data_IF_210053364914
#
_entry.id   IF_210053364914
#
_cell.length_a   1.000
_cell.length_b   1.000
_cell.length_c   1.000
_cell.angle_alpha   90.00
_cell.angle_beta   90.00
_cell.angle_gamma   90.00
#
_symmetry.space_group_name_H-M   'P 1'
#
loop_
_entity.id
_entity.type
_entity.pdbx_description
1 polymer ?
#
# COMPACT_ATOMS: atom_id res chain seq x y z
N UNK A 1 59.66 54.13 -41.01
CA UNK A 1 58.12 53.96 -41.40
C UNK A 1 57.88 52.59 -40.43
N UNK A 2 57.21 52.54 -40.31
CA UNK A 2 56.75 51.15 -38.87
C UNK A 2 55.44 51.24 -38.90
N UNK A 3 54.51 50.37 -39.01
CA UNK A 3 52.95 50.00 -39.61
C UNK A 3 52.40 49.47 -38.03
N UNK A 4 51.47 50.18 -37.86
CA UNK A 4 50.43 50.07 -36.67
C UNK A 4 50.24 48.35 -36.41
N UNK A 5 50.31 47.52 -35.00
CA UNK A 5 49.38 46.74 -34.69
C UNK A 5 48.34 46.64 -34.68
N UNK A 6 48.04 44.88 -35.19
CA UNK A 6 45.93 44.43 -35.11
C UNK A 6 45.72 44.44 -33.73
N UNK A 7 44.12 44.80 -33.52
CA UNK A 7 43.89 44.85 -32.30
C UNK A 7 43.57 42.83 -31.77
N UNK A 8 43.43 42.97 -30.76
CA UNK A 8 43.02 41.77 -30.25
C UNK A 8 42.02 41.69 -30.24
N UNK A 9 40.99 41.00 -30.65
CA UNK A 9 39.70 40.59 -30.13
C UNK A 9 39.54 39.65 -29.05
N UNK A 10 38.70 39.90 -27.73
CA UNK A 10 38.96 38.85 -26.59
C UNK A 10 37.59 38.71 -26.51
N UNK A 11 37.21 37.08 -26.98
CA UNK A 11 35.53 36.39 -26.76
C UNK A 11 35.55 36.53 -25.22
N UNK A 12 34.04 36.80 -24.67
CA UNK A 12 34.07 36.25 -23.26
C UNK A 12 33.16 34.89 -23.18
N UNK A 13 34.02 34.22 -22.33
CA UNK A 13 33.57 32.35 -21.95
C UNK A 13 32.06 32.91 -21.75
N UNK A 14 31.37 31.36 -22.52
CA UNK A 14 29.86 31.19 -22.15
C UNK A 14 29.90 31.10 -20.42
N UNK A 15 28.44 31.07 -20.07
CA UNK A 15 28.05 30.57 -18.76
C UNK A 15 28.31 29.35 -18.09
N UNK A 16 28.90 28.70 -17.42
CA UNK A 16 28.93 27.48 -17.40
C UNK A 16 27.21 27.18 -16.84
N UNK A 17 26.53 26.27 -17.04
CA UNK A 17 24.97 26.25 -16.40
C UNK A 17 25.10 24.66 -15.47
N UNK A 18 25.58 24.59 -13.99
CA UNK A 18 25.32 24.02 -13.22
C UNK A 18 23.96 23.36 -13.38
N UNK A 19 23.93 21.99 -13.48
CA UNK A 19 22.83 21.25 -13.59
C UNK A 19 23.09 20.80 -11.84
N UNK A 20 21.74 21.20 -10.90
CA UNK A 20 21.78 20.65 -10.04
C UNK A 20 21.55 19.04 -10.20
N UNK A 21 22.43 18.33 -9.30
CA UNK A 21 21.72 16.71 -9.27
C UNK A 21 21.10 16.96 -8.78
N UNK A 22 19.78 15.81 -9.25
CA UNK A 22 18.40 15.13 -8.76
C UNK A 22 19.21 14.56 -7.63
N UNK A 23 17.67 15.12 -6.38
CA UNK A 23 17.78 14.62 -4.94
C UNK A 23 18.17 13.19 -5.26
N UNK A 24 18.60 12.56 -4.14
CA UNK A 24 18.78 10.84 -4.24
C UNK A 24 16.98 10.51 -4.54
N UNK A 25 17.24 8.67 -4.69
CA UNK A 25 15.68 8.00 -5.14
C UNK A 25 15.33 8.21 -3.57
N UNK A 26 14.13 7.67 -2.54
CA UNK A 26 13.60 7.37 -1.60
C UNK A 26 13.76 6.34 -1.31
N UNK A 27 14.07 5.49 -0.11
CA UNK A 27 14.24 4.19 0.42
C UNK A 27 12.95 4.11 -0.09
N UNK A 28 12.60 2.60 -0.46
CA UNK A 28 11.21 1.36 -0.25
C UNK A 28 10.74 1.91 0.79
N UNK A 29 11.00 2.25 2.06
CA UNK A 29 10.09 2.19 2.83
C UNK A 29 9.45 3.59 3.14
N UNK A 30 10.15 4.73 2.83
CA UNK A 30 9.89 6.30 2.70
C UNK A 30 9.19 6.20 1.42
N UNK A 31 9.07 5.76 0.14
CA UNK A 31 7.88 5.73 -0.90
C UNK A 31 7.17 4.81 -0.48
N UNK A 32 6.96 4.30 0.76
CA UNK A 32 5.34 3.25 0.40
C UNK A 32 4.54 4.38 1.69
N UNK A 33 5.80 5.12 2.87
CA UNK A 33 5.31 6.09 3.32
C UNK A 33 4.38 7.30 2.99
N UNK A 34 4.78 7.47 1.66
CA UNK A 34 4.63 8.77 0.86
C UNK A 34 2.88 8.20 0.31
N UNK A 35 2.99 6.76 -0.20
CA UNK A 35 1.86 6.60 -0.64
C UNK A 35 1.02 5.82 0.44
N UNK A 36 1.74 5.48 1.41
CA UNK A 36 0.87 5.27 2.83
C UNK A 36 -0.31 6.65 3.34
N UNK A 37 0.55 7.56 3.20
CA UNK A 37 -0.02 9.37 3.54
C UNK A 37 -0.80 9.66 3.10
N UNK A 38 -0.64 10.02 1.36
CA UNK A 38 -1.71 10.04 0.07
C UNK A 38 -2.74 9.31 0.57
N UNK A 39 -3.18 7.81 0.96
CA UNK A 39 -4.48 7.45 0.65
C UNK A 39 -5.00 7.45 2.06
N UNK A 40 -4.46 8.40 3.30
CA UNK A 40 -4.85 7.78 4.67
C UNK A 40 -5.11 9.02 4.83
N UNK A 41 -4.46 10.14 4.10
CA UNK A 41 -5.12 11.69 4.36
C UNK A 41 -6.18 12.05 4.24
N UNK A 42 -6.96 11.56 3.50
CA UNK A 42 -8.44 12.21 2.74
C UNK A 42 -9.25 11.94 4.09
N UNK A 43 -9.18 11.02 4.61
CA UNK A 43 -10.09 9.73 5.63
C UNK A 43 -9.51 10.32 7.10
N UNK A 44 -8.67 11.26 7.54
CA UNK A 44 -7.92 11.40 8.63
C UNK A 44 -7.59 10.27 9.49
N UNK A 45 -7.23 9.24 9.23
CA UNK A 45 -6.67 8.17 9.36
C UNK A 45 -5.18 7.90 9.64
N UNK A 46 -4.18 7.91 10.64
CA UNK A 46 -2.93 7.96 11.32
C UNK A 46 -2.44 7.10 10.24
N UNK A 47 -1.21 7.10 9.89
CA UNK A 47 -0.73 6.26 9.14
C UNK A 47 0.38 5.65 9.99
N UNK A 48 0.55 4.31 10.03
CA UNK A 48 0.97 3.07 10.73
C UNK A 48 2.59 3.47 10.21
N UNK A 49 3.33 2.55 11.56
CA UNK A 49 4.92 2.69 11.41
C UNK A 49 5.18 1.79 10.55
N UNK A 50 6.17 1.78 9.66
CA UNK A 50 6.79 1.08 8.48
C UNK A 50 8.41 0.62 9.03
N UNK A 51 8.71 -0.89 8.79
CA UNK A 51 9.95 -1.35 9.03
C UNK A 51 9.95 -1.76 7.88
N UNK A 52 11.34 -1.29 7.54
CA UNK A 52 12.19 -2.22 6.64
C UNK A 52 13.13 -3.81 6.98
N UNK A 53 12.70 -4.45 5.97
CA UNK A 53 13.41 -5.66 6.78
C UNK A 53 13.41 -7.04 5.15
N UNK A 54 15.43 -6.52 4.79
CA UNK A 54 15.70 -7.62 4.31
C UNK A 54 15.09 -8.81 3.62
N UNK A 55 14.96 -9.75 5.34
CA UNK A 55 15.17 -10.98 6.14
C UNK A 55 13.97 -11.10 5.98
N UNK A 56 12.40 -10.54 5.67
CA UNK A 56 11.07 -11.09 5.61
C UNK A 56 11.03 -12.25 4.38
N UNK A 57 10.10 -12.78 4.89
CA UNK A 57 9.40 -14.29 3.86
C UNK A 57 8.59 -13.53 2.82
N UNK A 58 7.74 -12.26 2.92
CA UNK A 58 6.65 -12.24 2.24
C UNK A 58 7.36 -10.35 2.06
N UNK A 59 6.94 -9.93 0.70
CA UNK A 59 7.43 -8.57 0.39
C UNK A 59 6.99 -7.82 0.61
N UNK A 60 5.75 -7.60 1.28
CA UNK A 60 5.05 -6.79 2.32
C UNK A 60 4.37 -7.55 3.33
N UNK A 61 3.85 -6.93 4.77
CA UNK A 61 3.12 -7.90 5.43
C UNK A 61 2.84 -6.47 6.65
N UNK A 62 1.46 -6.75 7.02
CA UNK A 62 0.84 -5.82 8.22
C UNK A 62 0.97 -6.62 9.52
N UNK A 63 1.30 -6.30 10.64
CA UNK A 63 1.52 -6.96 11.75
C UNK A 63 0.37 -6.80 12.78
N UNK A 64 -0.67 -7.14 13.26
CA UNK A 64 -1.92 -6.84 14.11
C UNK A 64 -1.51 -6.15 15.11
N UNK A 65 -1.82 -5.32 15.01
CA UNK A 65 -1.58 -4.25 16.30
C UNK A 65 -0.70 -3.40 16.36
N UNK A 66 -0.04 -3.28 14.95
CA UNK A 66 1.34 -3.43 15.31
C UNK A 66 1.67 -2.17 14.05
N UNK A 67 2.53 -2.47 13.01
CA UNK A 67 2.82 -1.95 11.41
C UNK A 67 3.24 -2.59 10.38
N UNK A 68 3.54 -2.08 9.29
CA UNK A 68 4.03 -2.78 8.07
C UNK A 68 4.90 -3.02 8.02
N UNK A 69 5.53 -4.48 7.80
CA UNK A 69 6.94 -4.81 7.15
C UNK A 69 6.96 -4.62 5.90
N UNK A 70 8.20 -3.65 5.14
CA UNK A 70 8.24 -3.73 3.88
C UNK A 70 9.57 -4.65 3.71
N UNK A 71 10.05 -5.09 2.69
CA UNK A 71 11.18 -6.31 2.34
C UNK A 71 11.88 -5.54 1.01
N UNK A 72 11.28 -5.11 0.58
CA UNK A 72 11.84 -4.70 -0.83
C UNK A 72 10.80 -3.26 -1.20
N UNK A 73 10.98 -2.74 -2.07
CA UNK A 73 9.70 -2.03 -3.14
C UNK A 73 8.92 -2.57 -3.77
N UNK A 74 7.64 -2.42 -3.23
CA UNK A 74 6.75 -3.06 -3.60
C UNK A 74 5.20 -1.87 -4.40
N UNK A 75 4.89 -2.04 -5.39
CA UNK A 75 3.34 -1.39 -5.71
C UNK A 75 2.43 -0.58 -4.91
N UNK A 76 2.21 0.57 -5.36
CA UNK A 76 0.90 0.71 -4.63
C UNK A 76 -0.26 -0.02 -4.46
N UNK A 77 -0.41 -0.74 -5.02
CA UNK A 77 -1.57 -1.78 -4.45
C UNK A 77 -1.29 -2.79 -3.76
N UNK A 78 -0.05 -2.79 -3.15
CA UNK A 78 0.55 -3.82 -2.56
C UNK A 78 0.50 -3.05 -1.18
N UNK A 79 1.04 -1.80 -1.27
CA UNK A 79 0.56 -0.72 -0.10
C UNK A 79 -0.81 -0.58 0.47
N UNK A 80 -1.43 -0.37 -0.24
CA UNK A 80 -3.05 -0.36 -0.30
C UNK A 80 -3.62 -2.06 -0.28
N UNK A 81 -3.02 -2.82 -0.14
CA UNK A 81 -3.39 -4.14 0.95
C UNK A 81 -3.45 -4.35 2.49
N UNK A 82 -1.99 -3.63 2.59
CA UNK A 82 -1.66 -3.88 3.77
C UNK A 82 -2.12 -2.73 4.50
N UNK A 83 -2.17 -1.60 4.25
CA UNK A 83 -2.91 -0.55 4.73
C UNK A 83 -4.89 -1.25 5.04
N UNK A 84 -5.46 -1.87 4.22
CA UNK A 84 -6.75 -2.59 4.28
C UNK A 84 -6.50 -3.31 5.53
N UNK A 85 -5.69 -4.28 6.34
CA UNK A 85 -5.50 -4.70 7.27
C UNK A 85 -5.48 -4.16 8.31
N UNK A 86 -4.66 -2.87 8.26
CA UNK A 86 -4.78 -1.91 9.07
C UNK A 86 -5.65 -1.29 9.42
N UNK A 87 -6.40 -0.81 8.64
CA UNK A 87 -7.69 -0.30 8.36
C UNK A 87 -8.92 -0.90 9.24
N UNK A 88 -8.47 -2.32 8.65
CA UNK A 88 -9.83 -3.28 9.47
C UNK A 88 -10.36 -3.47 10.52
N UNK A 89 -8.35 -3.30 11.25
CA UNK A 89 -8.37 -3.58 12.68
C UNK A 89 -8.63 -2.65 13.39
N UNK A 90 -8.16 -0.99 12.67
CA UNK A 90 -9.34 0.04 13.66
C UNK A 90 -10.23 -0.35 13.89
N UNK A 91 -11.00 -0.38 12.62
CA UNK A 91 -12.40 -0.14 12.28
C UNK A 91 -13.41 -0.71 13.14
N UNK A 92 -12.67 -2.14 13.59
CA UNK A 92 -13.30 -2.85 14.79
C UNK A 92 -12.61 -2.79 16.20
N UNK A 93 -12.38 -1.74 16.53
CA UNK A 93 -11.78 -1.28 18.11
C UNK A 93 -10.51 -1.76 18.48
N UNK A 94 -9.68 -2.29 17.33
CA UNK A 94 -8.44 -2.48 17.25
C UNK A 94 -8.18 -3.77 18.02
N UNK A 95 -8.74 -4.81 17.86
CA UNK A 95 -8.91 -5.98 18.05
C UNK A 95 -8.83 -7.28 16.80
N UNK A 96 -8.02 -8.38 17.35
CA UNK A 96 -7.90 -9.37 16.62
C UNK A 96 -9.36 -9.85 16.50
N UNK A 97 -9.84 -10.83 17.42
CA UNK A 97 -10.99 -11.42 17.74
C UNK A 97 -12.44 -10.64 17.05
N UNK A 98 -12.21 -9.48 17.40
CA UNK A 98 -13.19 -8.32 16.80
C UNK A 98 -13.44 -8.33 15.13
N UNK A 99 -11.72 -8.26 14.26
CA UNK A 99 -11.58 -8.24 12.82
C UNK A 99 -11.85 -9.44 12.54
N UNK A 100 -11.37 -10.68 13.48
CA UNK A 100 -11.41 -12.33 12.47
C UNK A 100 -13.15 -12.27 12.60
N UNK A 101 -14.00 -12.17 13.40
CA UNK A 101 -14.88 -12.24 13.64
C UNK A 101 -16.34 -10.94 12.34
N UNK A 102 -15.80 -10.11 12.18
CA UNK A 102 -15.95 -8.94 11.24
C UNK A 102 -15.62 -9.80 9.81
N UNK A 103 -14.11 -10.18 9.60
CA UNK A 103 -14.05 -10.52 8.28
C UNK A 103 -14.96 -11.45 7.85
N UNK A 104 -15.80 -12.41 8.17
CA UNK A 104 -16.54 -13.06 7.65
C UNK A 104 -17.39 -12.59 6.88
N UNK A 105 -18.03 -11.70 7.07
CA UNK A 105 -18.98 -10.51 6.14
C UNK A 105 -17.99 -10.36 4.62
N UNK A 106 -16.87 -10.65 4.73
CA UNK A 106 -15.57 -10.51 3.34
C UNK A 106 -15.59 -11.39 2.89
N UNK A 107 -16.20 -12.95 3.52
CA UNK A 107 -16.03 -14.18 2.77
C UNK A 107 -16.93 -14.72 1.87
N UNK A 108 -17.43 -14.19 0.72
CA UNK A 108 -18.48 -14.66 0.49
C UNK A 108 -18.26 -16.22 -0.11
N UNK A 109 -19.67 -17.03 0.04
CA UNK A 109 -19.34 -18.23 -0.49
C UNK A 109 -18.61 -19.14 1.06
N UNK A 110 -18.31 -18.93 2.32
CA UNK A 110 -18.02 -19.23 3.31
C UNK A 110 -18.22 -20.67 3.30
N UNK A 111 -17.12 -21.39 3.19
CA UNK A 111 -17.72 -23.06 3.43
C UNK A 111 -17.06 -23.32 4.82
N UNK A 112 -18.70 -23.82 5.73
CA UNK A 112 -17.93 -24.06 7.18
C UNK A 112 -17.05 -25.66 7.46
N UNK A 113 -16.74 -26.25 7.16
CA UNK A 113 -15.76 -27.34 6.64
C UNK A 113 -14.59 -27.17 7.00
N UNK A 114 -14.21 -26.37 5.52
CA UNK A 114 -12.75 -25.62 5.42
C UNK A 114 -12.63 -24.77 5.61
N UNK A 115 -13.21 -23.70 6.21
CA UNK A 115 -12.50 -22.06 6.40
C UNK A 115 -12.67 -21.44 5.68
N UNK A 116 -13.14 -21.91 4.37
CA UNK A 116 -12.27 -20.84 2.97
C UNK A 116 -13.85 -20.27 2.53
N UNK A 117 -13.03 -19.42 1.46
CA UNK A 117 -14.42 -18.69 1.13
C UNK A 117 -14.35 -18.92 -0.34
N UNK A 118 -15.67 -19.50 -0.30
CA UNK A 118 -15.25 -20.94 -1.77
C UNK A 118 -15.90 -19.78 -3.03
N UNK A 119 -15.72 -20.27 -3.96
CA UNK A 119 -17.02 -18.88 -5.40
C UNK A 119 -15.62 -17.37 -5.30
N UNK A 120 -15.13 -17.92 -4.10
CA UNK A 120 -14.31 -16.39 -3.76
C UNK A 120 -13.54 -15.54 -5.15
N UNK A 121 -13.32 -14.35 -5.29
CA UNK A 121 -12.48 -13.73 -6.51
C UNK A 121 -11.00 -13.45 -5.88
N UNK A 122 -10.62 -14.07 -5.14
CA UNK A 122 -9.40 -14.46 -5.11
C UNK A 122 -8.44 -15.66 -5.16
N UNK A 123 -9.66 -16.53 -5.22
CA UNK A 123 -9.54 -18.07 -5.54
C UNK A 123 -10.76 -18.71 -5.88
N UNK A 124 -10.73 -19.55 -6.96
CA UNK A 124 -12.18 -20.18 -6.84
C UNK A 124 -12.47 -21.15 -5.70
N UNK A 125 -11.32 -21.86 -5.47
CA UNK A 125 -11.62 -22.61 -4.11
C UNK A 125 -11.15 -22.82 -2.70
N UNK A 126 -11.11 -21.00 -2.44
CA UNK A 126 -10.51 -20.41 -1.32
C UNK A 126 -8.78 -20.35 -1.04
N UNK A 127 -8.70 -19.80 -0.24
CA UNK A 127 -7.07 -19.57 -0.07
C UNK A 127 -7.09 -20.80 1.25
N UNK A 128 -5.72 -21.38 1.00
CA UNK A 128 -5.97 -21.92 2.40
C UNK A 128 -4.53 -21.28 3.39
N UNK A 129 -4.40 -20.36 2.86
CA UNK A 129 -3.45 -19.80 3.71
C UNK A 129 -4.16 -18.89 4.69
N UNK A 130 -5.05 -17.85 3.82
CA UNK A 130 -6.15 -16.95 4.88
C UNK A 130 -7.32 -18.05 5.72
N UNK A 131 -7.87 -19.23 5.16
CA UNK A 131 -8.63 -20.21 6.18
C UNK A 131 -7.67 -20.46 7.23
N UNK A 132 -6.20 -20.92 7.17
CA UNK A 132 -5.48 -20.97 8.42
C UNK A 132 -5.50 -19.35 9.50
N UNK A 133 -5.54 -18.30 8.73
CA UNK A 133 -5.58 -16.99 9.69
C UNK A 133 -6.64 -16.85 10.38
N UNK A 134 -7.61 -16.54 9.39
CA UNK A 134 -9.12 -15.81 9.67
C UNK A 134 -10.17 -16.18 7.64
N UNK A 135 -11.31 -16.65 7.89
CA UNK A 135 -11.69 -16.65 6.78
C UNK A 135 -12.17 -14.86 6.42
N UNK A 136 -11.73 -14.67 5.09
CA UNK A 136 -12.21 -13.35 5.08
C UNK A 136 -11.57 -12.32 4.96
N UNK A 137 -10.33 -12.71 5.96
CA UNK A 137 -9.28 -11.53 6.18
C UNK A 137 -8.57 -10.61 5.32
N UNK A 138 -8.35 -11.17 3.70
CA UNK A 138 -7.42 -11.11 2.67
C UNK A 138 -8.57 -10.19 1.97
N UNK A 139 -10.08 -11.08 1.69
CA UNK A 139 -10.92 -10.28 1.09
C UNK A 139 -11.22 -9.28 1.07
N UNK A 140 -10.84 -8.78 2.79
CA UNK A 140 -11.35 -7.40 3.54
C UNK A 140 -9.87 -6.91 3.07
N UNK A 141 -9.10 -6.66 2.78
CA UNK A 141 -7.66 -6.09 2.89
C UNK A 141 -7.54 -5.39 1.56
N UNK A 142 -7.81 -6.46 0.54
CA UNK A 142 -8.23 -6.39 -0.68
C UNK A 142 -9.11 -5.31 -1.15
N UNK A 143 -10.32 -5.43 -0.33
CA UNK A 143 -11.37 -4.75 -0.90
C UNK A 143 -11.57 -2.99 -0.12
N UNK A 144 -10.64 -2.94 1.25
CA UNK A 144 -10.49 -1.44 1.50
C UNK A 144 -9.48 -0.97 0.92
N UNK A 145 -8.69 -1.62 0.64
CA UNK A 145 -7.23 -1.16 -0.30
C UNK A 145 -7.96 -0.53 -1.47
N UNK A 146 -8.59 -1.60 -2.38
CA UNK A 146 -9.34 -0.88 -3.31
C UNK A 146 -10.15 0.39 -3.13
N UNK A 147 -10.95 0.42 -1.73
CA UNK A 147 -11.48 1.50 -1.77
C UNK A 147 -10.65 2.43 -1.37
N UNK A 148 -9.42 2.82 -1.10
CA UNK A 148 -8.81 3.96 -0.73
C UNK A 148 -8.56 4.32 -2.54
N UNK A 149 -8.99 3.94 -2.91
CA UNK A 149 -8.40 4.30 -4.72
C UNK A 149 -7.17 3.73 -5.58
N UNK A 150 -6.78 2.63 -5.01
CA UNK A 150 -6.00 2.03 -5.74
C UNK A 150 -6.18 0.51 -6.69
N UNK A 151 -6.53 0.85 -7.59
CA UNK A 151 -6.90 -0.80 -7.96
C UNK A 151 -5.29 -1.55 -8.59
N UNK A 152 -5.23 -2.96 -8.17
CA UNK A 152 -4.33 -3.62 -8.71
C UNK A 152 -4.36 -5.15 -8.62
N UNK A 153 -3.01 -5.77 -8.56
CA UNK A 153 -3.59 -7.22 -8.44
C UNK A 153 -3.28 -7.46 -6.67
N UNK A 154 -3.28 -6.45 -6.04
CA UNK A 154 -3.13 -6.77 -4.67
C UNK A 154 -4.88 -5.71 -3.99
N UNK A 155 -5.25 -5.36 -5.03
CA UNK A 155 -6.45 -4.29 -4.41
C UNK A 155 -7.38 -4.23 -4.85
N UNK A 156 -8.22 -5.53 -5.11
CA UNK A 156 -9.85 -5.34 -5.55
C UNK A 156 -10.72 -5.91 -4.96
N UNK A 157 -11.99 -5.40 -5.40
CA UNK A 157 -13.41 -5.51 -4.90
C UNK A 157 -14.52 -5.83 -5.56
N UNK A 158 -14.80 -6.90 -6.07
CA UNK A 158 -15.69 -7.00 -7.33
C UNK A 158 -17.24 -6.62 -7.23
N UNK A 159 -17.20 -7.44 -5.54
CA UNK A 159 -18.84 -7.22 -5.38
C UNK A 159 -19.54 -5.98 -4.49
N UNK A 160 -20.84 -5.60 -4.79
CA UNK A 160 -21.01 -4.12 -4.82
C UNK A 160 -21.33 -3.56 -2.73
N UNK A 161 -21.45 -5.40 -2.80
CA UNK A 161 -21.87 -5.26 -1.14
C UNK A 161 -20.57 -5.08 -0.05
N UNK A 162 -19.25 -5.69 -0.50
CA UNK A 162 -18.74 -5.80 -0.28
C UNK A 162 -17.63 -4.29 -0.67
N UNK A 163 -18.30 -3.52 -1.82
CA UNK A 163 -17.68 -2.47 -1.67
C UNK A 163 -18.19 -1.31 -0.50
N UNK A 164 -19.53 -1.53 -0.41
CA UNK A 164 -20.21 -0.68 0.75
C UNK A 164 -19.70 -0.93 2.13
N UNK A 165 -19.37 -2.23 2.66
CA UNK A 165 -18.75 -2.67 3.78
C UNK A 165 -17.40 -2.13 4.00
N UNK A 166 -16.48 -2.09 2.92
CA UNK A 166 -15.26 -1.59 2.69
C UNK A 166 -15.49 -0.34 3.21
N UNK A 167 -15.85 0.34 2.39
CA UNK A 167 -16.32 2.12 2.62
C UNK A 167 -16.59 2.55 4.24
N UNK A 168 -17.27 1.75 4.85
CA UNK A 168 -18.00 1.30 5.93
C UNK A 168 -16.68 1.57 6.93
N UNK A 169 -15.84 0.22 6.67
CA UNK A 169 -14.46 0.10 7.37
C UNK A 169 -13.85 1.35 7.66
N UNK A 170 -13.55 2.14 6.05
CA UNK A 170 -12.76 2.92 6.02
C UNK A 170 -13.24 4.47 6.98
N UNK A 171 -14.88 4.13 6.95
CA UNK A 171 -15.40 5.70 7.51
C UNK A 171 -15.23 5.39 9.21
N UNK A 172 -15.02 4.59 9.64
CA UNK A 172 -14.97 4.17 11.06
C UNK A 172 -13.67 3.31 11.90
N UNK A 173 -12.68 3.62 10.68
CA UNK A 173 -11.33 3.25 11.37
C UNK A 173 -10.50 4.70 12.05
#
# INVERSE_FOLDING_TARGET
>A
TTAPEAPTTTIAAAPTTTVAAAPPSPSCAEAAIAVATSLLAPHSIPVPGFTHDPSAGPRAYYTVGGGITIRECVSDSVVAHELGHYIHFLSVGSSWSAMKADSLNFCLGQDAETGRCEGGWLSSNGKKSEAKAAPGVEHAAHCIGNQLGVSGSYSKCPDSGLISLAQARIASA
#
